data_IF_820980445680
#
_entry.id   IF_820980445680
#
_cell.length_a   1.000
_cell.length_b   1.000
_cell.length_c   1.000
_cell.angle_alpha   90.00
_cell.angle_beta   90.00
_cell.angle_gamma   90.00
#
_symmetry.space_group_name_H-M   'P 1'
#
loop_
_entity.id
_entity.type
_entity.pdbx_description
1 polymer ?
#
# COMPACT_ATOMS: atom_id res chain seq x y z
N UNK A 1 17.73 -3.30 14.57
CA UNK A 1 17.34 -4.30 13.32
C UNK A 1 16.52 -3.98 12.36
N UNK A 2 15.48 -4.00 11.88
CA UNK A 2 14.63 -3.87 10.80
C UNK A 2 13.91 -5.20 11.32
N UNK A 3 12.61 -5.13 11.93
CA UNK A 3 11.64 -5.94 12.13
C UNK A 3 11.46 -7.07 10.69
N UNK A 4 11.33 -8.51 10.87
CA UNK A 4 10.97 -8.98 9.72
C UNK A 4 9.93 -8.76 9.16
N UNK A 5 8.93 -8.20 9.59
CA UNK A 5 7.73 -7.79 8.99
C UNK A 5 7.78 -6.95 8.47
N UNK A 6 8.63 -5.76 8.85
CA UNK A 6 9.12 -4.11 7.99
C UNK A 6 9.68 -4.89 6.69
N UNK A 7 10.59 -5.92 6.45
CA UNK A 7 11.41 -6.39 5.18
C UNK A 7 10.21 -7.27 4.25
N UNK A 8 9.46 -7.98 5.13
CA UNK A 8 8.24 -8.49 4.88
C UNK A 8 7.67 -7.22 3.57
N UNK A 9 7.07 -6.78 4.21
CA UNK A 9 6.34 -5.53 3.81
C UNK A 9 6.77 -5.06 2.86
N UNK A 10 8.57 -4.52 2.77
CA UNK A 10 9.07 -4.06 2.11
C UNK A 10 8.81 -4.78 0.10
N UNK A 11 9.03 -5.96 0.69
CA UNK A 11 9.21 -7.13 -0.38
C UNK A 11 7.87 -7.08 -1.12
N UNK A 12 6.78 -6.82 0.03
CA UNK A 12 5.34 -6.94 -0.84
C UNK A 12 5.41 -5.46 -1.40
N UNK A 13 5.35 -4.38 -1.19
CA UNK A 13 5.44 -3.11 -1.98
C UNK A 13 6.63 -3.22 -3.16
N UNK A 14 7.55 -3.57 -2.82
CA UNK A 14 7.96 -4.06 -4.13
C UNK A 14 7.50 -4.71 -5.25
N UNK A 15 7.10 -5.99 -5.40
CA UNK A 15 6.21 -6.59 -5.95
C UNK A 15 5.26 -5.75 -6.68
N UNK A 16 4.19 -5.21 -5.61
CA UNK A 16 3.31 -4.85 -6.10
C UNK A 16 3.48 -3.27 -6.99
N UNK A 17 4.91 -2.76 -6.93
CA UNK A 17 4.66 -1.80 -7.90
C UNK A 17 5.42 -2.25 -8.73
N UNK A 18 5.94 -3.31 -9.30
CA UNK A 18 6.59 -3.68 -10.50
C UNK A 18 5.18 -4.62 -11.14
N UNK A 19 3.87 -4.92 -10.30
CA UNK A 19 2.64 -5.28 -11.22
C UNK A 19 1.97 -3.98 -11.26
N UNK A 20 1.93 -2.76 -10.55
CA UNK A 20 1.34 -1.40 -11.25
C UNK A 20 1.90 -1.24 -12.67
N UNK A 21 2.97 -1.05 -12.38
CA UNK A 21 4.12 -0.25 -13.28
C UNK A 21 3.84 -1.42 -14.84
N UNK A 22 3.63 -3.02 -14.24
CA UNK A 22 3.24 -3.99 -15.83
C UNK A 22 1.54 -3.56 -16.15
N UNK A 23 0.78 -3.25 -15.01
CA UNK A 23 -0.50 -2.56 -15.76
C UNK A 23 -0.83 -1.72 -15.79
N UNK A 24 -0.03 -0.37 -16.00
CA UNK A 24 0.03 0.80 -16.30
C UNK A 24 0.28 0.55 -17.92
N UNK A 25 1.57 0.17 -17.71
CA UNK A 25 2.06 -0.54 -19.30
C UNK A 25 1.17 -1.29 -20.03
N UNK A 26 0.50 -2.07 -19.87
CA UNK A 26 -0.11 -3.11 -20.66
C UNK A 26 -1.96 -2.64 -20.81
N UNK A 27 -2.21 -1.32 -20.25
CA UNK A 27 -3.60 -1.10 -20.67
C UNK A 27 -4.48 -1.39 -19.62
N UNK A 28 -4.11 -2.28 -18.76
CA UNK A 28 -5.31 -2.62 -17.62
C UNK A 28 -5.81 -1.81 -16.69
N UNK A 29 -6.49 -1.15 -17.26
CA UNK A 29 -7.04 0.60 -16.24
C UNK A 29 -8.00 -0.08 -15.45
N UNK A 30 -8.56 -1.48 -15.67
CA UNK A 30 -9.49 -1.65 -14.37
C UNK A 30 -8.90 -2.19 -13.14
N UNK A 31 -7.54 -2.50 -13.23
CA UNK A 31 -7.07 -3.20 -12.30
C UNK A 31 -6.00 -2.50 -12.00
N UNK A 32 -5.68 -1.32 -12.21
CA UNK A 32 -4.46 0.05 -12.29
C UNK A 32 -4.72 0.61 -10.80
N UNK A 33 -6.10 1.15 -10.69
CA UNK A 33 -6.76 1.67 -9.42
C UNK A 33 -6.76 1.18 -7.81
N UNK A 34 -6.64 -0.26 -7.94
CA UNK A 34 -6.83 -1.33 -7.09
C UNK A 34 -5.05 -1.74 -6.44
N UNK A 35 -4.26 -2.09 -7.61
CA UNK A 35 -2.81 -1.71 -6.95
C UNK A 35 -2.32 -0.68 -6.87
N UNK A 36 -2.56 0.76 -7.33
CA UNK A 36 -1.90 1.81 -6.55
C UNK A 36 -2.70 1.66 -5.19
N UNK A 37 -3.93 1.65 -4.91
CA UNK A 37 -3.87 2.08 -3.30
C UNK A 37 -3.58 0.83 -2.63
N UNK A 38 -3.00 -0.40 -3.38
CA UNK A 38 -2.52 -1.62 -2.39
C UNK A 38 -1.20 -1.28 -1.99
N UNK A 39 -0.47 0.00 -3.17
CA UNK A 39 0.84 -0.06 -3.00
C UNK A 39 1.21 1.11 -2.03
N UNK A 40 0.04 2.07 -1.90
CA UNK A 40 0.28 3.09 -1.46
C UNK A 40 -0.37 2.43 0.48
N UNK A 41 -0.97 1.97 0.75
CA UNK A 41 -1.56 0.93 1.82
C UNK A 41 -0.23 0.56 2.25
N UNK A 42 0.62 -0.48 1.51
CA UNK A 42 1.97 -0.86 1.68
C UNK A 42 2.63 -0.19 1.92
N UNK A 43 3.23 1.21 1.57
CA UNK A 43 3.92 1.90 1.92
C UNK A 43 3.72 2.64 2.48
N UNK A 44 2.83 3.28 3.31
CA UNK A 44 2.28 3.91 4.62
C UNK A 44 2.52 2.80 5.79
N UNK A 45 2.30 1.16 5.75
CA UNK A 45 2.20 0.51 6.31
C UNK A 45 3.72 0.13 7.00
N UNK A 46 4.69 0.42 6.37
CA UNK A 46 6.28 0.42 6.22
C UNK A 46 6.73 1.56 6.77
N UNK A 47 6.15 3.06 6.49
CA UNK A 47 6.51 4.08 7.19
C UNK A 47 6.15 4.10 8.64
N UNK A 48 4.96 3.59 8.96
CA UNK A 48 4.25 3.49 10.15
C UNK A 48 5.02 2.58 10.79
N UNK A 49 5.55 1.31 10.53
CA UNK A 49 6.40 0.75 11.54
C UNK A 49 8.05 0.99 11.33
N UNK A 50 8.05 1.92 10.69
CA UNK A 50 9.55 2.37 10.23
C UNK A 50 9.63 3.25 11.61
N UNK A 51 8.73 4.31 11.60
CA UNK A 51 8.50 5.25 12.63
C UNK A 51 8.14 5.05 13.86
N UNK A 52 8.07 3.80 14.42
CA UNK A 52 6.86 3.07 15.88
C UNK A 52 7.41 4.19 16.85
N UNK A 53 8.85 4.90 16.60
CA UNK A 53 9.81 5.03 18.47
C UNK A 53 9.56 6.76 18.11
N UNK A 54 9.68 7.41 16.53
CA UNK A 54 9.41 8.45 16.69
C UNK A 54 8.13 9.30 16.72
N UNK A 55 7.79 10.82 17.63
CA UNK A 55 6.58 11.73 17.21
C UNK A 55 6.03 11.79 16.12
N UNK A 56 6.44 10.89 14.82
CA UNK A 56 5.51 11.25 13.83
C UNK A 56 4.99 9.85 13.32
N UNK A 57 5.02 9.00 14.61
CA UNK A 57 4.37 7.81 14.49
C UNK A 57 2.41 8.08 14.20
N UNK A 58 2.03 8.91 14.98
CA UNK A 58 0.43 8.96 15.14
C UNK A 58 0.06 9.33 13.69
N UNK A 59 1.47 10.27 13.28
CA UNK A 59 0.88 10.70 11.75
C UNK A 59 0.97 9.63 10.46
N UNK A 60 1.69 8.66 10.59
CA UNK A 60 1.73 7.78 9.91
C UNK A 60 0.93 6.77 9.79
N UNK A 61 0.23 6.31 11.27
CA UNK A 61 -0.30 5.78 11.47
C UNK A 61 -2.01 6.35 10.87
N UNK A 62 -2.64 7.94 10.72
CA UNK A 62 -3.83 8.43 10.61
C UNK A 62 -3.28 7.84 8.92
N UNK A 63 -2.43 8.14 8.46
CA UNK A 63 -2.31 8.21 6.73
C UNK A 63 -2.03 7.24 5.98
N UNK A 64 -1.64 5.54 6.94
CA UNK A 64 -2.24 4.16 7.07
C UNK A 64 -3.44 3.97 6.78
N UNK A 65 -4.54 4.67 7.88
CA UNK A 65 -6.06 4.58 8.11
C UNK A 65 -6.91 4.75 7.00
N UNK A 66 -6.07 6.22 6.32
CA UNK A 66 -7.07 6.53 5.16
C UNK A 66 -7.02 5.47 3.77
N UNK A 67 -5.33 5.21 3.62
CA UNK A 67 -4.70 4.45 2.78
C UNK A 67 -5.57 2.93 2.85
N UNK A 68 -5.82 2.36 3.64
CA UNK A 68 -6.26 1.10 4.42
C UNK A 68 -7.78 1.29 3.71
N UNK A 69 -8.47 2.28 4.15
CA UNK A 69 -9.59 2.68 4.00
C UNK A 69 -10.05 2.72 2.29
N UNK A 70 -9.08 3.38 1.88
CA UNK A 70 -9.10 3.59 0.00
C UNK A 70 -9.07 2.23 -0.62
N UNK A 71 -7.78 1.42 0.34
CA UNK A 71 -8.04 0.23 -0.50
C UNK A 71 -8.88 -0.65 -0.71
N UNK A 72 -10.20 -0.31 0.58
CA UNK A 72 -10.92 -1.37 0.75
C UNK A 72 -12.05 -0.91 0.20
N UNK A 73 -11.86 0.55 -0.06
CA UNK A 73 -13.31 0.87 -1.20
C UNK A 73 -12.85 0.60 -2.27
N UNK A 74 -11.38 0.47 -3.10
CA UNK A 74 -11.39 0.01 -4.09
C UNK A 74 -11.72 -1.49 -4.82
N UNK A 75 -11.03 -2.22 -3.96
CA UNK A 75 -11.34 -3.94 -3.58
C UNK A 75 -12.71 -4.02 -3.93
N UNK A 76 -13.93 -3.27 -2.60
CA UNK A 76 -14.97 -3.81 -2.84
C UNK A 76 -15.74 -2.98 -4.18
N UNK A 77 -15.54 -1.98 -4.92
CA UNK A 77 -15.28 -1.61 -6.31
C UNK A 77 -15.33 -2.21 -7.48
N UNK A 78 -13.92 -3.01 -7.21
CA UNK A 78 -13.38 -3.67 -7.92
C UNK A 78 -14.18 -5.23 -8.23
N UNK A 79 -14.57 -5.02 -6.27
CA UNK A 79 -15.75 -6.63 -6.68
C UNK A 79 -17.23 -7.03 -7.14
N UNK A 80 -17.31 -5.44 -7.10
CA UNK A 80 -19.21 -5.10 -7.29
C UNK A 80 -19.36 -5.37 -8.71
N UNK A 81 -18.15 -4.60 -9.22
CA UNK A 81 -17.98 -4.72 -11.13
C UNK A 81 -17.66 -5.42 -11.86
#
# INVERSE_FOLDING_TARGET
MKSKVQLLLLVLTVLSTILLIWAGFSGKNDIFPLLLTLVVTLSMGNLMLGNRHTNGFPIYGVAFGFALASFLLSVTFFVVR
#
